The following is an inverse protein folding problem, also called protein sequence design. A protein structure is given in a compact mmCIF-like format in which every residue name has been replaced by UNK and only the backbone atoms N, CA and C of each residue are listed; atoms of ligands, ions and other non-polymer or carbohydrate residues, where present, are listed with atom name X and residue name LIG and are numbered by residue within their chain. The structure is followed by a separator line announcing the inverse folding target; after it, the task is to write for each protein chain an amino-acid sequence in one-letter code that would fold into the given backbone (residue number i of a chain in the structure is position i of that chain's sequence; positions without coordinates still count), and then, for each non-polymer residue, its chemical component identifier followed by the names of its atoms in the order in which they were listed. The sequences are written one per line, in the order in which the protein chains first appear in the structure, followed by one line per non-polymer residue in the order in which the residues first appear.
data_IF_715523957042
#
_entry.id   IF_715523957042
#
_cell.length_a   1.000
_cell.length_b   1.000
_cell.length_c   1.000
_cell.angle_alpha   90.00
_cell.angle_beta   90.00
_cell.angle_gamma   90.00
#
_symmetry.space_group_name_H-M   'P 1'
#
loop_
_entity.id
_entity.type
_entity.pdbx_description
1 polymer ?
#
# COMPACT_ATOMS: atom_id res chain seq x y z
N UNK A 1 -12.01 -8.66 -15.55
CA UNK A 1 -11.71 -8.30 -13.97
C UNK A 1 -13.58 -7.73 -13.64
N UNK A 2 -13.86 -8.57 -11.75
CA UNK A 2 -15.04 -7.97 -11.69
C UNK A 2 -14.94 -7.27 -10.86
N UNK A 3 -14.90 -5.81 -10.19
CA UNK A 3 -14.64 -4.70 -9.60
C UNK A 3 -16.17 -4.06 -8.78
N UNK A 4 -15.82 -4.51 -7.76
CA UNK A 4 -16.71 -3.79 -7.00
C UNK A 4 -17.25 -2.81 -6.12
N UNK A 5 -17.68 -1.74 -6.12
CA UNK A 5 -17.58 0.12 -6.36
C UNK A 5 -18.40 0.16 -4.68
N UNK A 6 -17.82 0.42 -3.62
CA UNK A 6 -19.36 1.14 -2.61
C UNK A 6 -19.68 2.46 -3.17
N UNK A 7 -20.95 3.03 -2.65
CA UNK A 7 -20.90 4.72 -3.34
C UNK A 7 -20.64 5.76 -2.28
N UNK A 8 -21.39 5.37 -0.76
CA UNK A 8 -20.87 6.49 0.13
C UNK A 8 -19.77 6.57 0.54
N UNK A 9 -19.38 7.34 0.79
CA UNK A 9 -18.27 8.46 0.99
C UNK A 9 -16.48 7.50 0.01
N UNK A 10 -17.31 7.11 -0.63
CA UNK A 10 -16.20 6.03 -1.60
C UNK A 10 -16.67 6.82 -3.18
N UNK A 11 -17.87 7.14 -3.75
CA UNK A 11 -18.16 7.70 -5.27
C UNK A 11 -18.31 9.64 -4.74
N UNK A 12 -18.96 9.76 -3.61
CA UNK A 12 -19.87 10.89 -3.33
C UNK A 12 -18.76 10.81 -1.57
N UNK A 13 -19.76 12.71 -1.49
CA UNK A 13 -19.25 13.16 0.07
C UNK A 13 -20.86 13.33 0.64
N UNK A 14 -20.77 13.66 1.78
CA UNK A 14 -21.88 14.53 2.23
C UNK A 14 -23.58 13.31 2.62
N UNK A 15 -23.10 12.05 2.23
CA UNK A 15 -24.27 11.10 2.23
C UNK A 15 -24.48 10.69 3.93
N UNK A 16 -23.33 11.40 5.13
CA UNK A 16 -23.85 10.77 6.46
C UNK A 16 -25.20 11.11 7.30
N UNK A 17 -25.04 10.01 7.92
CA UNK A 17 -27.18 9.87 8.22
C UNK A 17 -27.86 9.62 7.50
N UNK A 18 -27.72 8.69 6.67
CA UNK A 18 -28.82 9.14 5.11
C UNK A 18 -29.24 9.89 4.80
N UNK A 19 -28.60 11.31 4.60
CA UNK A 19 -28.84 11.89 3.60
C UNK A 19 -28.25 11.84 2.14
N UNK A 20 -28.62 10.81 1.74
CA UNK A 20 -27.86 10.28 0.42
C UNK A 20 -28.85 12.00 -0.87
N UNK A 21 -29.49 12.59 -0.21
CA UNK A 21 -30.07 13.49 -1.34
C UNK A 21 -28.96 15.25 -1.25
N UNK A 22 -28.61 14.98 0.00
CA UNK A 22 -27.25 16.32 -0.18
C UNK A 22 -25.83 15.42 -0.41
N UNK A 23 -25.93 14.58 -1.07
CA UNK A 23 -24.59 13.60 -1.55
C UNK A 23 -24.02 14.92 -3.17
N UNK A 24 -22.62 14.50 -2.50
CA UNK A 24 -21.95 15.54 -4.14
C UNK A 24 -20.68 14.65 -4.25
N UNK A 25 -20.56 14.74 -5.55
CA UNK A 25 -19.69 13.82 -6.18
C UNK A 25 -18.21 13.80 -5.95
N UNK A 26 -17.68 12.86 -5.73
CA UNK A 26 -16.33 12.89 -5.35
C UNK A 26 -15.76 12.78 -6.72
N UNK A 27 -15.24 13.71 -7.54
CA UNK A 27 -14.88 13.25 -9.59
C UNK A 27 -14.03 12.93 -9.76
N UNK A 28 -12.82 12.60 -8.64
CA UNK A 28 -11.38 12.46 -9.01
C UNK A 28 -11.98 10.70 -8.81
N UNK A 29 -12.81 9.94 -7.97
CA UNK A 29 -13.13 8.51 -8.22
C UNK A 29 -13.80 8.24 -9.29
N UNK A 30 -14.30 8.96 -9.42
CA UNK A 30 -15.67 8.89 -10.90
C UNK A 30 -14.64 8.37 -12.04
N UNK A 31 -13.60 9.62 -12.13
CA UNK A 31 -12.65 9.33 -13.30
C UNK A 31 -12.03 8.16 -13.12
N UNK A 32 -11.27 7.99 -11.84
CA UNK A 32 -10.46 6.62 -11.70
C UNK A 32 -11.90 4.93 -12.32
N UNK A 33 -12.97 5.12 -11.70
CA UNK A 33 -14.20 4.07 -12.31
C UNK A 33 -14.46 4.46 -13.42
N UNK A 34 -14.53 5.72 -14.05
CA UNK A 34 -14.60 5.47 -15.36
C UNK A 34 -13.52 4.93 -16.46
N UNK A 35 -12.41 4.91 -15.68
CA UNK A 35 -11.29 4.92 -16.57
C UNK A 35 -11.00 2.89 -16.60
N UNK A 36 -11.03 2.40 -14.91
CA UNK A 36 -11.24 1.34 -15.07
C UNK A 36 -12.54 0.50 -15.93
N UNK A 37 -13.41 1.33 -16.30
CA UNK A 37 -14.63 0.45 -17.18
C UNK A 37 -13.99 0.79 -18.60
N UNK A 38 -13.65 1.55 -19.09
CA UNK A 38 -12.60 1.78 -20.45
C UNK A 38 -11.86 1.09 -20.65
N UNK A 39 -11.33 0.33 -19.79
CA UNK A 39 -10.21 -0.64 -19.81
C UNK A 39 -11.02 -2.08 -19.78
N UNK A 40 -12.19 -2.32 -19.81
CA UNK A 40 -13.49 -3.56 -20.25
C UNK A 40 -13.26 -3.80 -18.76
N UNK A 41 -13.11 -3.36 -17.81
CA UNK A 41 -13.42 -4.55 -16.59
C UNK A 41 -15.14 -3.95 -16.15
N UNK A 42 -15.24 -5.41 -15.77
CA UNK A 42 -16.78 -5.65 -14.92
C UNK A 42 -17.01 -4.41 -13.69
N UNK A 43 -17.40 -3.11 -13.92
CA UNK A 43 -17.91 -2.60 -12.94
C UNK A 43 -19.26 -2.53 -12.38
N UNK A 44 -19.07 -2.68 -11.28
CA UNK A 44 -20.57 -3.42 -10.24
C UNK A 44 -20.33 -2.36 -9.03
N UNK A 45 -21.63 -1.83 -9.39
CA UNK A 45 -21.42 -0.73 -7.92
C UNK A 45 -22.52 -1.22 -6.65
N UNK A 46 -22.48 -1.55 -5.31
CA UNK A 46 -22.66 -1.95 -4.04
C UNK A 46 -22.87 -0.71 -3.91
N UNK A 47 -24.39 -0.96 -2.56
CA UNK A 47 -24.69 0.41 -1.60
C UNK A 47 -25.46 -0.58 -0.44
N UNK A 48 -25.77 0.24 0.60
CA UNK A 48 -26.50 -0.16 1.45
C UNK A 48 -27.66 1.08 1.82
N UNK A 49 -27.36 1.64 0.96
CA UNK A 49 -29.00 2.42 0.64
C UNK A 49 -29.98 2.15 1.17
N UNK A 50 -30.67 2.50 2.30
CA UNK A 50 -32.01 2.13 2.56
C UNK A 50 -31.73 0.70 2.91
N UNK A 51 -30.49 0.39 3.75
CA UNK A 51 -31.03 -1.27 4.43
C UNK A 51 -31.44 -1.01 5.50
N UNK A 52 -30.96 -0.36 6.46
CA UNK A 52 -31.45 0.06 7.63
C UNK A 52 -32.61 0.81 8.07
N UNK A 53 -33.44 1.52 7.20
CA UNK A 53 -34.53 2.33 7.17
C UNK A 53 -35.61 1.17 6.29
N UNK A 54 -35.57 0.77 5.54
CA UNK A 54 -36.25 -0.13 4.67
C UNK A 54 -36.61 0.67 3.31
N UNK A 55 -36.38 1.86 2.99
CA UNK A 55 -36.86 3.01 2.07
C UNK A 55 -36.24 2.46 0.88
N UNK A 56 -36.63 2.73 -0.44
CA UNK A 56 -36.21 2.42 -1.38
C UNK A 56 -35.53 3.44 -2.32
N UNK A 57 -34.20 3.64 -2.26
CA UNK A 57 -33.41 5.01 -2.73
C UNK A 57 -33.08 4.22 -4.52
N UNK A 58 -33.53 3.34 -4.67
CA UNK A 58 -33.13 3.25 -6.40
C UNK A 58 -33.20 3.93 -6.94
N UNK A 59 -34.12 4.69 -7.43
CA UNK A 59 -34.55 6.08 -8.33
C UNK A 59 -33.38 6.71 -8.38
N UNK A 60 -33.37 7.68 -6.40
CA UNK A 60 -32.77 8.68 -6.56
C UNK A 60 -30.76 7.82 -6.85
N UNK A 61 -30.49 6.88 -6.55
CA UNK A 61 -29.15 6.48 -6.75
C UNK A 61 -28.85 6.53 -8.10
N UNK A 62 -28.96 5.97 -8.82
CA UNK A 62 -29.38 5.49 -10.23
C UNK A 62 -29.19 7.07 -11.02
N UNK A 63 -30.23 7.72 -10.22
CA UNK A 63 -30.01 9.46 -10.94
C UNK A 63 -29.03 10.33 -10.52
N UNK A 64 -28.25 9.62 -9.53
CA UNK A 64 -27.22 10.72 -9.00
C UNK A 64 -26.16 10.16 -9.83
N UNK A 65 -25.98 8.63 -9.81
CA UNK A 65 -24.68 7.58 -10.36
C UNK A 65 -24.67 8.70 -12.16
N UNK A 66 -26.16 8.76 -12.30
CA UNK A 66 -26.51 8.95 -13.98
C UNK A 66 -25.92 10.29 -13.64
N UNK A 67 -26.14 11.37 -13.23
CA UNK A 67 -25.63 12.71 -13.39
C UNK A 67 -24.01 13.34 -13.44
N UNK A 68 -24.08 12.26 -12.33
CA UNK A 68 -22.33 12.78 -12.00
C UNK A 68 -21.50 11.82 -12.92
N UNK A 69 -21.88 11.24 -13.89
CA UNK A 69 -21.51 10.48 -14.66
C UNK A 69 -20.66 9.05 -14.90
N UNK A 70 -20.89 8.57 -14.04
CA UNK A 70 -20.44 7.28 -13.80
C UNK A 70 -21.06 5.99 -14.20
N UNK A 71 -19.98 5.62 -15.00
CA UNK A 71 -20.05 4.38 -16.01
C UNK A 71 -20.00 3.22 -14.95
N UNK A 72 -20.61 2.11 -15.23
CA UNK A 72 -21.12 0.88 -14.81
C UNK A 72 -21.63 0.07 -15.24
N UNK A 73 -21.56 -1.08 -15.04
CA UNK A 73 -22.67 -2.59 -16.03
C UNK A 73 -23.95 -2.86 -14.81
N UNK A 74 -23.59 -2.60 -13.47
CA UNK A 74 -25.10 -3.40 -12.61
C UNK A 74 -25.08 -2.63 -11.31
N UNK A 75 -26.00 -2.52 -10.94
CA UNK A 75 -26.21 -1.87 -9.58
C UNK A 75 -26.96 -2.59 -8.41
N UNK A 76 -26.37 -3.19 -7.56
CA UNK A 76 -26.84 -3.82 -6.52
C UNK A 76 -27.18 -2.80 -4.82
N UNK A 77 -28.37 -2.86 -4.89
CA UNK A 77 -28.85 -2.56 -3.55
C UNK A 77 -28.96 -3.34 -2.52
N UNK A 78 -29.02 -3.09 -1.96
CA UNK A 78 -29.73 -4.03 -0.13
C UNK A 78 -28.51 -5.40 -0.20
N UNK A 79 -27.03 -4.80 0.41
CA UNK A 79 -26.24 -5.57 0.84
C UNK A 79 -26.97 -5.05 2.55
N UNK A 80 -25.93 -6.32 3.21
CA UNK A 80 -26.44 -6.43 4.45
C UNK A 80 -25.56 -4.87 5.16
N UNK A 81 -25.86 -4.60 5.82
CA UNK A 81 -25.31 -3.08 6.78
C UNK A 81 -24.58 -3.88 7.73
N UNK A 82 -23.18 -3.68 7.51
CA UNK A 82 -22.21 -4.33 8.65
C UNK A 82 -21.35 -2.87 8.88
N UNK A 83 -20.82 -3.29 10.10
CA UNK A 83 -20.05 -2.07 10.99
C UNK A 83 -18.26 -2.24 10.17
N UNK A 84 -17.91 -3.55 9.99
CA UNK A 84 -16.42 -2.95 9.34
C UNK A 84 -16.38 -4.52 8.38
N UNK A 85 -15.63 -4.37 7.46
CA UNK A 85 -15.38 -5.14 6.29
C UNK A 85 -13.81 -6.01 6.50
N UNK A 86 -13.56 -7.34 6.46
CA UNK A 86 -11.81 -7.28 6.21
C UNK A 86 -12.16 -8.54 5.03
N UNK A 87 -11.49 -7.75 3.83
CA UNK A 87 -10.87 -8.13 2.70
C UNK A 87 -9.86 -8.17 2.22
N UNK A 88 -8.78 -9.17 1.97
CA UNK A 88 -7.97 -9.00 1.52
C UNK A 88 -7.54 -7.96 -0.16
N UNK A 89 -8.28 -7.87 -1.04
CA UNK A 89 -9.10 -7.43 -2.28
C UNK A 89 -9.55 -6.03 -1.64
N UNK A 90 -9.99 -5.68 -0.80
CA UNK A 90 -10.51 -3.71 -1.14
C UNK A 90 -9.08 -3.43 -1.05
N UNK A 91 -8.92 -2.14 -1.76
CA UNK A 91 -8.33 -0.70 -2.31
C UNK A 91 -9.22 0.60 -1.95
N UNK A 92 -8.23 1.24 -1.56
CA UNK A 92 -9.01 2.80 -1.09
C UNK A 92 -7.92 4.00 -2.14
N UNK A 93 -8.42 3.94 -3.40
CA UNK A 93 -7.67 4.87 -4.43
C UNK A 93 -7.72 6.59 -3.81
N UNK A 94 -8.63 7.22 -3.28
CA UNK A 94 -8.53 8.32 -3.13
C UNK A 94 -8.70 8.94 -1.81
N UNK A 95 -8.08 8.59 -0.76
CA UNK A 95 -7.12 9.47 -0.06
C UNK A 95 -6.26 10.45 -1.08
N UNK A 96 -5.82 11.72 -0.81
CA UNK A 96 -5.72 12.54 -1.70
C UNK A 96 -4.53 11.84 -2.90
N UNK A 97 -3.63 11.18 -3.04
CA UNK A 97 -3.19 10.81 -3.83
C UNK A 97 -2.73 9.12 -4.11
N UNK A 98 -3.15 8.55 -4.97
CA UNK A 98 -3.05 7.31 -5.64
C UNK A 98 -2.48 6.01 -4.63
N UNK A 99 -2.93 4.76 -4.18
CA UNK A 99 -2.28 4.09 -3.50
C UNK A 99 -0.92 4.06 -4.19
N UNK A 100 -0.59 4.80 -2.79
CA UNK A 100 1.08 5.03 -3.98
C UNK A 100 1.97 4.26 -4.96
N UNK A 101 2.04 4.39 -5.84
CA UNK A 101 2.69 3.22 -6.86
C UNK A 101 4.23 3.56 -5.96
N UNK A 102 4.59 2.49 -5.20
CA UNK A 102 5.20 2.12 -4.41
C UNK A 102 6.44 2.75 -5.32
N UNK A 103 7.26 3.95 -5.41
CA UNK A 103 8.33 4.26 -6.09
C UNK A 103 9.44 3.63 -5.84
N UNK A 104 9.48 3.18 -4.25
CA UNK A 104 10.82 2.55 -4.15
C UNK A 104 10.36 1.25 -2.80
N UNK A 105 11.40 0.16 -3.54
CA UNK A 105 11.02 -1.46 -2.39
C UNK A 105 11.80 -1.02 -1.53
N UNK A 106 11.53 -1.26 0.07
CA UNK A 106 12.64 -0.79 0.73
C UNK A 106 12.15 -2.72 1.15
N UNK A 107 13.83 -3.30 0.55
CA UNK A 107 13.74 -4.80 1.31
C UNK A 107 14.54 -4.65 2.51
N UNK A 108 14.25 -5.49 3.56
CA UNK A 108 14.91 -5.99 4.95
C UNK A 108 14.89 -7.28 5.02
N UNK A 109 15.67 -8.16 5.26
CA UNK A 109 15.54 -9.14 6.02
C UNK A 109 16.56 -9.69 7.45
N UNK A 110 15.77 -10.48 8.27
CA UNK A 110 16.22 -10.81 9.38
C UNK A 110 16.32 -11.84 9.39
N UNK A 111 17.44 -12.73 10.95
CA UNK A 111 17.39 -13.37 11.81
C UNK A 111 17.57 -13.52 12.85
N UNK A 112 16.36 -13.73 13.55
CA UNK A 112 16.48 -14.43 15.15
C UNK A 112 16.52 -12.69 15.88
N UNK A 113 16.38 -11.53 15.79
CA UNK A 113 17.20 -9.82 16.08
C UNK A 113 15.78 -9.14 15.71
N UNK A 114 15.19 -9.80 16.65
CA UNK A 114 13.46 -8.96 17.16
C UNK A 114 13.67 -7.80 17.11
N UNK A 115 14.83 -6.85 18.34
CA UNK A 115 15.25 -5.72 18.70
C UNK A 115 15.55 -4.62 17.36
N UNK A 116 16.35 -5.53 16.38
CA UNK A 116 16.39 -4.41 15.36
C UNK A 116 15.53 -4.75 14.36
N UNK A 117 14.81 -5.33 14.50
CA UNK A 117 13.49 -5.40 13.36
C UNK A 117 12.76 -3.63 13.76
N UNK A 118 12.73 -3.86 15.34
CA UNK A 118 11.73 -2.98 15.30
C UNK A 118 12.61 -1.91 15.10
N UNK A 119 14.20 -1.54 15.64
CA UNK A 119 14.43 -0.85 15.49
C UNK A 119 14.50 0.08 13.79
N UNK A 120 14.74 -1.42 12.66
CA UNK A 120 14.78 -0.93 11.43
C UNK A 120 12.60 -0.07 11.08
N UNK A 121 12.03 -1.22 11.60
CA UNK A 121 10.81 -0.58 11.18
C UNK A 121 10.67 1.00 12.14
N UNK A 122 11.00 1.37 12.83
CA UNK A 122 10.75 2.35 13.63
C UNK A 122 11.45 3.64 12.53
N UNK A 123 12.54 3.14 11.98
CA UNK A 123 13.20 4.52 11.16
C UNK A 123 12.37 4.35 10.10
N UNK A 124 11.62 3.51 9.09
CA UNK A 124 10.92 3.47 8.06
C UNK A 124 9.89 4.20 8.28
N UNK A 125 9.00 4.10 9.37
CA UNK A 125 7.80 4.34 10.15
C UNK A 125 8.23 5.60 10.09
N UNK A 126 8.81 6.55 10.54
CA UNK A 126 9.80 7.92 11.26
C UNK A 126 10.13 8.66 9.42
N UNK A 127 10.65 8.51 8.71
CA UNK A 127 11.48 8.55 7.75
C UNK A 127 10.69 8.44 6.04
N UNK A 128 9.93 7.38 5.98
CA UNK A 128 9.83 6.85 4.71
C UNK A 128 7.97 6.67 4.33
N UNK A 129 7.41 7.61 5.24
CA UNK A 129 5.82 7.76 5.25
C UNK A 129 4.89 7.35 4.18
N UNK A 130 5.35 7.65 2.69
CA UNK A 130 4.07 8.40 1.50
C UNK A 130 4.39 7.33 0.15
N UNK A 131 5.50 6.61 0.05
CA UNK A 131 5.36 5.83 -1.41
C UNK A 131 6.07 4.66 -1.00
N UNK A 132 6.78 3.79 -0.21
CA UNK A 132 7.50 2.96 0.24
C UNK A 132 6.38 0.96 0.25
N UNK A 133 6.90 0.24 -0.65
CA UNK A 133 7.06 -1.14 -0.75
C UNK A 133 8.21 -1.85 0.45
N UNK A 134 7.70 -2.71 1.62
CA UNK A 134 8.36 -2.97 2.27
C UNK A 134 8.01 -4.36 2.50
N UNK A 135 9.07 -5.30 1.84
CA UNK A 135 9.53 -6.53 1.13
C UNK A 135 10.17 -6.80 2.53
N UNK A 136 9.52 -8.32 3.38
CA UNK A 136 10.76 -8.27 4.07
C UNK A 136 10.86 -10.07 4.20
N UNK A 137 11.77 -10.47 4.68
CA UNK A 137 12.39 -11.44 4.41
C UNK A 137 12.89 -12.03 5.85
N UNK A 138 12.24 -13.41 6.02
CA UNK A 138 12.25 -13.88 7.50
C UNK A 138 13.35 -14.99 7.17
N UNK A 139 14.49 -14.97 7.81
CA UNK A 139 15.23 -16.16 7.64
C UNK A 139 14.92 -17.15 7.99
N UNK A 140 14.48 -18.00 8.63
CA UNK A 140 14.97 -19.38 9.64
C UNK A 140 14.22 -18.48 10.97
N UNK A 141 14.04 -17.10 11.26
CA UNK A 141 13.34 -16.94 12.76
C UNK A 141 12.37 -18.00 13.19
N UNK A 142 13.28 -17.38 14.41
CA UNK A 142 12.69 -18.79 15.75
C UNK A 142 11.84 -17.79 17.03
N UNK A 143 12.16 -16.72 16.54
CA UNK A 143 12.27 -15.70 17.75
C UNK A 143 10.91 -14.90 17.28
N UNK A 144 10.43 -13.89 18.47
CA UNK A 144 9.30 -12.85 18.00
C UNK A 144 9.54 -11.75 16.82
N UNK A 145 10.26 -11.93 15.81
CA UNK A 145 10.53 -10.87 15.04
C UNK A 145 9.40 -11.24 13.80
N UNK A 146 8.56 -12.23 13.59
CA UNK A 146 8.04 -11.89 12.64
C UNK A 146 6.66 -11.53 13.55
N UNK A 147 6.49 -11.62 14.59
CA UNK A 147 5.18 -10.70 15.56
C UNK A 147 5.70 -9.70 15.82
N UNK A 148 6.60 -8.80 15.47
CA UNK A 148 7.15 -7.28 15.54
C UNK A 148 6.62 -7.09 13.95
N UNK A 149 7.01 -7.52 13.12
CA UNK A 149 6.47 -7.07 11.85
C UNK A 149 5.43 -6.75 12.15
N UNK A 150 4.21 -8.32 12.04
CA UNK A 150 2.84 -8.27 12.23
C UNK A 150 2.35 -6.88 12.84
N UNK A 151 2.75 -6.64 14.09
CA UNK A 151 1.80 -6.15 14.77
C UNK A 151 2.06 -4.47 14.24
N UNK A 152 2.97 -4.17 13.74
CA UNK A 152 2.73 -2.76 12.85
C UNK A 152 2.52 -2.33 11.28
N UNK A 153 1.88 -4.00 11.04
CA UNK A 153 1.90 -3.94 9.56
C UNK A 153 0.37 -3.27 8.99
N UNK A 154 -0.46 -3.20 9.78
CA UNK A 154 -1.91 -2.49 9.77
C UNK A 154 -1.77 -0.85 10.01
N UNK A 155 -0.71 -0.90 10.86
CA UNK A 155 -0.03 1.26 11.14
C UNK A 155 0.45 1.39 9.89
N UNK A 156 1.40 0.27 9.00
CA UNK A 156 1.65 0.61 7.85
C UNK A 156 0.95 0.95 6.56
N UNK A 157 -0.05 -0.20 6.84
CA UNK A 157 -0.57 0.02 5.51
C UNK A 157 -1.85 1.33 5.81
N UNK A 158 -2.60 1.88 6.90
CA UNK A 158 -2.93 2.85 7.26
C UNK A 158 -1.71 4.25 6.67
N UNK A 159 -1.05 4.26 6.92
CA UNK A 159 0.16 5.21 7.13
C UNK A 159 0.58 5.31 5.04
N UNK A 160 -0.10 4.36 4.39
CA UNK A 160 -0.31 4.42 3.52
C UNK A 160 1.61 3.43 2.92
N UNK A 161 2.01 2.30 3.61
CA UNK A 161 3.22 2.12 3.08
C UNK A 161 2.56 0.21 2.96
N UNK A 162 2.52 -0.24 1.79
CA UNK A 162 2.52 -1.79 1.59
C UNK A 162 3.31 -2.44 1.95
N UNK A 163 3.17 -3.74 2.33
CA UNK A 163 3.90 -4.68 2.47
C UNK A 163 3.97 -6.34 1.73
N UNK A 164 4.46 -7.23 2.02
CA UNK A 164 5.27 -8.66 2.15
C UNK A 164 5.92 -9.03 2.28
N UNK A 165 5.55 -10.29 3.03
CA UNK A 165 6.95 -10.80 3.79
C UNK A 165 7.12 -12.41 3.00
N UNK A 166 8.04 -13.01 3.34
CA UNK A 166 8.53 -14.10 2.69
C UNK A 166 9.33 -14.50 4.28
N UNK A 167 8.98 -15.97 4.14
CA UNK A 167 9.46 -16.34 5.58
C UNK A 167 10.17 -17.77 5.38
N UNK A 168 11.23 -18.11 4.93
CA UNK A 168 12.16 -19.04 5.09
C UNK A 168 12.32 -20.33 5.93
N UNK A 169 12.19 -21.71 5.67
CA UNK A 169 12.41 -22.43 6.62
C UNK A 169 13.52 -23.24 6.73
N UNK A 170 14.52 -22.64 5.89
CA UNK A 170 15.84 -23.05 5.69
C UNK A 170 16.56 -22.10 5.75
N UNK A 171 18.15 -21.97 6.58
CA UNK A 171 18.93 -20.95 6.72
C UNK A 171 19.17 -20.45 4.99
N UNK A 172 18.81 -19.48 4.70
CA UNK A 172 18.74 -18.56 3.26
C UNK A 172 20.80 -17.53 3.06
N UNK A 173 21.39 -17.32 4.48
CA UNK A 173 21.80 -16.22 4.35
C UNK A 173 22.04 -15.53 3.60
N UNK A 174 22.84 -14.05 3.76
CA UNK A 174 22.85 -12.89 3.08
C UNK A 174 22.29 -12.62 1.62
N UNK A 175 23.09 -13.72 0.92
CA UNK A 175 22.94 -13.56 -0.04
C UNK A 175 21.56 -14.24 -0.92
N UNK A 176 21.12 -15.19 -0.06
CA UNK A 176 19.77 -15.61 -0.38
C UNK A 176 18.83 -15.13 0.14
N UNK A 177 18.82 -14.21 1.01
CA UNK A 177 17.64 -12.91 1.09
C UNK A 177 17.62 -11.99 -0.08
N UNK A 178 18.86 -11.43 -0.54
CA UNK A 178 18.83 -10.77 -1.50
C UNK A 178 18.86 -11.54 -2.39
N UNK A 179 18.79 -12.38 -2.82
CA UNK A 179 18.34 -13.05 -3.67
C UNK A 179 16.57 -12.77 -4.33
N UNK A 180 16.43 -13.42 -2.84
CA UNK A 180 14.72 -12.94 -3.11
C UNK A 180 14.10 -11.59 -2.99
N UNK A 181 14.68 -10.88 -2.26
CA UNK A 181 14.32 -9.69 -2.43
C UNK A 181 14.04 -9.20 -4.01
N UNK A 182 15.28 -9.07 -4.16
CA UNK A 182 15.55 -8.90 -5.68
C UNK A 182 14.41 -9.13 -6.89
N UNK A 183 14.27 -10.87 -6.61
CA UNK A 183 13.24 -11.23 -7.07
C UNK A 183 11.61 -10.97 -7.17
N UNK A 184 11.53 -10.64 -5.41
CA UNK A 184 10.09 -9.90 -5.28
C UNK A 184 10.03 -8.74 -5.65
N UNK A 185 10.71 -8.16 -6.09
CA UNK A 185 11.31 -6.39 -6.41
C UNK A 185 10.94 -6.64 -8.35
N UNK A 186 11.18 -7.39 -9.06
CA UNK A 186 11.47 -7.30 -10.17
C UNK A 186 10.16 -8.34 -10.65
N UNK A 187 9.70 -8.96 -9.82
CA UNK A 187 8.56 -10.12 -10.53
C UNK A 187 7.29 -9.51 -9.66
N UNK A 188 7.07 -9.16 -8.79
CA UNK A 188 6.22 -8.37 -7.72
C UNK A 188 5.84 -7.52 -7.54
N UNK A 189 6.42 -6.29 -8.00
CA UNK A 189 6.52 -5.53 -8.07
C UNK A 189 6.42 -3.96 -8.93
N UNK A 190 6.01 -3.02 -8.86
CA UNK A 190 6.26 -2.18 -10.22
C UNK A 190 6.98 -1.11 -9.44
N UNK A 191 8.00 -1.20 -8.15
CA UNK A 191 9.00 -0.16 -7.81
C UNK A 191 10.24 0.30 -8.76
N UNK A 192 10.41 1.29 -8.80
CA UNK A 192 11.68 2.04 -9.44
C UNK A 192 12.94 1.65 -8.94
N UNK A 193 12.91 1.02 -7.59
CA UNK A 193 14.19 1.36 -7.05
C UNK A 193 14.02 -0.04 -5.99
N UNK A 194 14.91 -0.50 -5.53
CA UNK A 194 14.84 -1.48 -4.43
C UNK A 194 16.26 -0.70 -3.37
N UNK A 195 16.03 -0.33 -2.61
CA UNK A 195 17.15 -0.33 -1.20
C UNK A 195 16.95 -1.88 -0.42
N UNK A 196 18.06 -2.30 -0.14
CA UNK A 196 18.06 -3.18 0.87
C UNK A 196 18.63 -2.94 2.27
N UNK A 197 18.30 -2.77 3.05
CA UNK A 197 18.55 -2.60 5.05
C UNK A 197 19.22 -3.79 5.46
N UNK A 198 20.21 -3.60 5.72
CA UNK A 198 20.93 -4.04 6.61
C UNK A 198 20.48 -4.39 8.44
N UNK A 199 20.39 -5.34 8.90
CA UNK A 199 20.37 -5.73 10.37
C UNK A 199 20.57 -4.38 11.46
N UNK A 200 21.63 -3.59 11.37
CA UNK A 200 21.94 -2.75 12.46
C UNK A 200 21.68 -1.59 11.58
N UNK A 201 20.96 -1.15 10.36
CA UNK A 201 20.24 0.13 9.74
C UNK A 201 19.20 0.17 9.92
N UNK A 202 19.04 1.84 9.57
CA UNK A 202 17.96 2.15 9.87
C UNK A 202 18.15 3.98 9.16
N UNK A 203 16.78 4.26 8.71
CA UNK A 203 17.16 5.25 7.92
C UNK A 203 16.91 6.67 9.04
N UNK A 204 17.16 7.71 8.57
CA UNK A 204 17.58 8.60 9.73
C UNK A 204 16.95 9.70 8.97
N UNK A 205 16.83 9.97 7.61
CA UNK A 205 16.10 10.73 6.88
C UNK A 205 15.16 10.33 6.18
N UNK A 206 14.85 11.32 5.24
CA UNK A 206 13.83 10.61 3.57
C UNK A 206 15.18 10.12 2.59
N UNK A 207 14.95 8.64 2.31
CA UNK A 207 15.75 8.17 1.35
C UNK A 207 15.41 8.72 -0.06
N UNK A 208 14.02 9.35 -1.08
CA UNK A 208 13.79 10.14 -1.84
C UNK A 208 14.92 11.08 -2.28
N UNK A 209 15.64 11.56 -1.18
CA UNK A 209 16.26 12.69 -1.35
C UNK A 209 17.63 12.27 -2.45
N UNK A 210 17.79 11.18 -2.11
CA UNK A 210 19.28 10.45 -2.98
C UNK A 210 18.54 9.54 -4.12
N UNK A 211 17.57 8.97 -3.67
CA UNK A 211 16.62 7.65 -4.80
C UNK A 211 16.44 8.75 -5.99
N UNK A 212 16.10 9.47 -6.12
CA UNK A 212 15.17 10.60 -7.39
C UNK A 212 16.32 11.05 -8.09
N UNK A 213 17.82 11.30 -7.15
CA UNK A 213 18.90 11.56 -8.15
C UNK A 213 19.37 10.17 -9.03
N UNK A 214 19.38 9.32 -8.09
CA UNK A 214 19.87 8.25 -8.77
C UNK A 214 19.05 7.43 -10.02
N UNK A 215 17.23 7.79 -9.58
CA UNK A 215 16.99 7.01 -10.84
C UNK A 215 17.00 8.15 -12.13
N UNK A 216 17.55 9.40 -11.75
CA UNK A 216 17.27 10.44 -13.02
C UNK A 216 18.77 9.95 -13.72
N UNK A 217 19.85 9.57 -13.03
CA UNK A 217 20.89 9.23 -14.03
C UNK A 217 21.06 8.13 -14.10
N UNK A 218 20.03 7.14 -13.89
CA UNK A 218 20.56 5.28 -14.37
C UNK A 218 19.37 4.91 -14.95
N UNK A 219 17.86 5.87 -14.55
CA UNK A 219 16.91 5.36 -15.27
C UNK A 219 15.78 4.25 -13.99
N UNK A 220 14.79 3.74 -14.04
CA UNK A 220 13.96 2.81 -13.35
C UNK A 220 14.68 1.17 -13.39
N UNK A 221 13.51 0.63 -12.76
CA UNK A 221 14.22 -1.10 -11.52
C UNK A 221 15.78 -0.50 -11.79
N UNK A 222 16.28 0.18 -10.76
CA UNK A 222 17.82 0.13 -10.47
C UNK A 222 17.63 -0.66 -8.94
N UNK A 223 18.56 -1.56 -9.23
CA UNK A 223 18.55 -2.52 -8.15
C UNK A 223 19.72 -2.41 -6.90
N UNK A 224 19.43 -2.85 -5.73
CA UNK A 224 20.79 -2.72 -4.35
C UNK A 224 21.18 -1.37 -4.37
N UNK A 225 20.51 -0.26 -4.05
CA UNK A 225 20.89 1.12 -3.11
C UNK A 225 21.46 0.96 -2.09
N UNK A 226 22.80 0.72 -1.25
CA UNK A 226 22.70 -0.08 0.26
C UNK A 226 23.67 -1.29 0.30
N UNK A 227 24.73 -1.25 0.40
CA UNK A 227 25.89 -1.99 1.24
C UNK A 227 26.46 -1.33 2.51
N UNK A 228 27.09 -2.34 3.24
CA UNK A 228 27.50 -2.65 4.91
C UNK A 228 28.21 -0.98 5.11
N UNK A 229 28.38 -0.33 4.42
CA UNK A 229 28.58 0.98 5.44
C UNK A 229 28.44 2.45 4.43
N UNK A 230 27.10 2.42 3.66
CA UNK A 230 26.61 3.31 3.05
C UNK A 230 27.68 4.20 2.42
N UNK A 231 28.68 3.49 1.39
CA UNK A 231 29.67 4.21 0.59
C UNK A 231 29.41 4.73 -0.76
N UNK A 232 28.04 4.10 -1.44
CA UNK A 232 27.26 4.62 -2.23
C UNK A 232 27.53 6.76 -1.65
N UNK A 233 27.89 7.42 -3.03
CA UNK A 233 27.68 9.05 -2.71
C UNK A 233 26.48 9.19 -1.73
N UNK A 234 26.46 9.39 -0.84
CA UNK A 234 25.52 10.26 0.00
C UNK A 234 24.52 9.55 0.62
N UNK A 235 24.57 8.19 0.51
CA UNK A 235 23.62 7.48 1.31
C UNK A 235 23.86 7.18 2.74
N UNK A 236 25.25 7.70 3.54
CA UNK A 236 25.57 7.65 4.75
C UNK A 236 24.88 8.72 5.31
N UNK A 237 24.52 10.06 4.56
CA UNK A 237 23.33 10.43 5.21
C UNK A 237 22.20 10.33 5.57
N UNK A 238 21.86 9.14 5.23
CA UNK A 238 20.01 9.35 5.06
C UNK A 238 19.76 7.85 5.83
N UNK A 239 21.20 6.47 5.60
CA UNK A 239 20.71 5.45 6.21
C UNK A 239 22.13 5.40 7.36
N UNK A 240 22.01 5.09 8.69
CA UNK A 240 23.04 5.21 9.69
C UNK A 240 23.21 3.69 10.22
N UNK A 241 24.43 3.39 10.64
CA UNK A 241 24.43 2.04 11.48
C UNK A 241 25.37 2.32 12.49
N UNK A 242 24.16 2.36 13.81
CA UNK A 242 24.81 2.38 15.31
C UNK A 242 23.77 1.73 16.36
N UNK A 243 23.58 0.30 15.83
CA UNK A 243 23.15 -0.27 16.45
C UNK A 243 23.93 -0.98 17.56
N UNK A 244 23.93 -0.68 19.12
CA UNK A 244 25.11 -0.89 19.72
C UNK A 244 24.14 -1.45 21.37
#
# INVERSE_FOLDING_TARGET
MIIRVDIDDTLCHGSAGGNYVAARPRKQMIEYVNNLYAQGHRIVIETYRGDTTGKDWRELTKNQLKSWGVRHHEIRMRKEHYDAAIDDKAVQPWLPDAPPRFRYMIGYGVWNRQDQVCWALDGIMEHCPHAAHVGFVADSCKDDSLSAFDSIKTQMLLGGISTSRFVSARELGETGIHSVLMHQFVEHTDCDALIVLQHDQRFAADPTIVLDKLLAAYGAKLGIVGLRAGFEVNLSKVIGSRWG
#
